data_IF_786731388663
#
_entry.id   IF_786731388663
#
_cell.length_a   1.000
_cell.length_b   1.000
_cell.length_c   1.000
_cell.angle_alpha   90.00
_cell.angle_beta   90.00
_cell.angle_gamma   90.00
#
_symmetry.space_group_name_H-M   'P 1'
#
loop_
_entity.id
_entity.type
_entity.pdbx_description
1 polymer ?
#
# COMPACT_ATOMS: atom_id res chain seq x y z
N UNK A 1 31.22 -52.70 5.23
CA UNK A 1 30.54 -52.54 4.70
C UNK A 1 29.52 -52.58 4.68
N UNK A 2 28.23 -51.62 5.33
CA UNK A 2 27.45 -51.14 5.94
C UNK A 2 26.10 -51.05 4.75
N UNK A 3 25.44 -52.54 5.16
CA UNK A 3 24.51 -52.88 4.49
C UNK A 3 23.15 -51.89 4.43
N UNK A 4 22.77 -50.91 3.79
CA UNK A 4 21.58 -49.80 3.45
C UNK A 4 20.59 -50.98 2.64
N UNK A 5 19.96 -51.35 3.78
CA UNK A 5 18.53 -52.07 3.11
C UNK A 5 17.52 -50.90 2.82
N UNK A 6 17.27 -50.76 1.52
CA UNK A 6 15.88 -49.81 1.07
C UNK A 6 14.60 -50.44 1.56
N UNK A 7 14.08 -48.88 1.85
CA UNK A 7 12.31 -49.07 2.64
C UNK A 7 11.81 -49.74 1.84
N UNK A 8 10.98 -50.67 2.20
CA UNK A 8 9.72 -51.18 1.64
C UNK A 8 8.65 -50.12 1.02
N UNK A 9 8.28 -50.29 0.00
CA UNK A 9 7.47 -49.28 -0.28
C UNK A 9 6.45 -48.66 -0.39
N UNK A 10 5.76 -49.63 0.52
CA UNK A 10 4.48 -49.66 1.04
C UNK A 10 4.67 -48.21 2.79
N UNK A 11 6.16 -48.71 3.30
CA UNK A 11 6.08 -47.55 4.10
C UNK A 11 6.35 -46.54 3.23
N UNK A 12 7.46 -46.34 2.21
CA UNK A 12 7.71 -44.81 1.80
C UNK A 12 6.16 -44.52 0.88
N UNK A 13 5.03 -45.26 0.77
CA UNK A 13 3.79 -44.59 0.05
C UNK A 13 2.76 -43.96 1.07
N UNK A 14 3.07 -44.67 2.76
CA UNK A 14 2.44 -44.19 3.56
C UNK A 14 2.70 -42.74 4.12
N UNK A 15 4.65 -42.52 4.42
CA UNK A 15 4.97 -41.59 4.27
C UNK A 15 5.02 -40.52 3.43
N UNK A 16 4.88 -40.47 2.71
CA UNK A 16 4.43 -39.34 1.24
C UNK A 16 3.31 -39.20 1.46
N UNK A 17 2.22 -39.86 2.04
CA UNK A 17 0.68 -39.50 2.13
C UNK A 17 0.74 -38.61 3.21
N UNK A 18 1.26 -39.01 4.24
CA UNK A 18 1.63 -38.28 5.40
C UNK A 18 1.86 -36.38 4.99
N UNK A 19 3.28 -36.93 4.31
CA UNK A 19 3.89 -35.66 3.73
C UNK A 19 2.52 -34.84 3.62
N UNK A 20 1.81 -35.16 2.38
CA UNK A 20 1.23 -34.32 1.16
C UNK A 20 -0.01 -34.05 2.31
N UNK A 21 -0.18 -34.81 3.03
CA UNK A 21 -1.58 -34.03 4.56
C UNK A 21 -0.90 -32.96 5.25
N UNK A 22 0.22 -33.00 5.96
CA UNK A 22 1.12 -32.07 6.55
C UNK A 22 1.20 -30.60 5.43
N UNK A 23 1.93 -30.95 4.81
CA UNK A 23 2.21 -29.55 3.06
C UNK A 23 0.57 -28.94 3.15
N UNK A 24 -0.39 -29.91 2.98
CA UNK A 24 -1.67 -29.12 2.44
C UNK A 24 -2.02 -28.50 4.11
N UNK A 25 -2.20 -29.18 5.15
CA UNK A 25 -2.66 -27.92 6.12
C UNK A 25 -1.46 -26.81 6.59
N UNK A 26 -0.36 -26.56 6.05
CA UNK A 26 0.58 -25.89 6.08
C UNK A 26 -0.06 -24.60 4.77
N UNK A 27 -0.15 -25.71 3.63
CA UNK A 27 -0.64 -23.91 2.70
C UNK A 27 -1.99 -23.46 2.88
N UNK A 28 -2.78 -24.27 3.74
CA UNK A 28 -4.58 -23.41 4.16
C UNK A 28 -3.91 -22.86 5.38
N UNK A 29 -3.25 -22.91 6.18
CA UNK A 29 -2.37 -21.83 7.01
C UNK A 29 -1.87 -21.26 6.48
N UNK A 30 -1.00 -20.80 5.82
CA UNK A 30 -0.36 -20.30 5.14
C UNK A 30 -1.39 -18.87 4.31
N UNK A 31 -2.34 -19.98 3.19
CA UNK A 31 -2.88 -18.69 2.54
C UNK A 31 -3.92 -18.19 3.37
N UNK A 32 -4.58 -19.35 4.30
CA UNK A 32 -5.30 -18.30 5.33
C UNK A 32 -5.04 -17.05 5.93
N UNK A 33 -4.20 -17.17 6.21
CA UNK A 33 -3.31 -15.82 7.06
C UNK A 33 -3.23 -14.60 6.04
N UNK A 34 -2.44 -15.65 4.62
CA UNK A 34 -2.35 -14.36 3.95
C UNK A 34 -3.75 -13.49 3.71
N UNK A 35 -4.86 -14.48 3.33
CA UNK A 35 -6.24 -13.92 2.98
C UNK A 35 -6.52 -12.58 4.08
N UNK A 36 -6.11 -12.88 5.57
CA UNK A 36 -6.40 -12.16 6.53
C UNK A 36 -5.61 -10.97 6.63
N UNK A 37 -3.98 -10.70 6.46
CA UNK A 37 -3.50 -9.79 6.24
C UNK A 37 -3.72 -8.73 4.92
N UNK A 38 -3.84 -9.56 3.91
CA UNK A 38 -4.18 -9.06 2.19
C UNK A 38 -5.10 -8.15 1.92
N UNK A 39 -6.12 -9.07 1.62
CA UNK A 39 -7.73 -8.27 1.75
C UNK A 39 -8.20 -7.12 1.77
N UNK A 40 -7.89 -6.47 3.62
CA UNK A 40 -8.02 -5.59 3.71
C UNK A 40 -7.47 -4.40 2.42
N UNK A 41 -6.10 -4.25 2.59
CA UNK A 41 -5.23 -3.31 1.39
C UNK A 41 -5.66 -3.52 -0.02
N UNK A 42 -7.01 -4.37 -0.18
CA UNK A 42 -7.46 -3.88 -1.73
C UNK A 42 -8.56 -2.89 -2.17
N UNK A 43 -9.01 -3.15 -0.74
CA UNK A 43 -10.20 -1.68 -0.55
C UNK A 43 -10.23 -0.52 -0.19
N UNK A 44 -8.83 -0.61 0.16
CA UNK A 44 -8.21 1.07 0.72
C UNK A 44 -8.17 2.16 -0.17
N UNK A 45 -8.49 3.38 0.19
CA UNK A 45 -8.23 4.73 -0.90
C UNK A 45 -7.06 4.57 -1.19
N UNK A 46 -7.09 4.70 -2.50
CA UNK A 46 -4.85 4.81 -2.74
C UNK A 46 -5.01 6.20 -3.07
N UNK A 47 -4.30 6.53 -1.73
CA UNK A 47 -3.81 8.22 -2.09
C UNK A 47 -2.34 8.08 -2.90
N UNK A 48 -1.98 9.42 -3.91
CA UNK A 48 -0.65 9.70 -4.55
C UNK A 48 -0.56 11.15 -4.61
N UNK A 49 0.61 11.28 -4.02
CA UNK A 49 1.51 12.57 -4.04
C UNK A 49 2.29 12.83 -4.65
N UNK A 50 1.80 13.65 -6.04
CA UNK A 50 3.09 13.62 -7.34
C UNK A 50 3.99 15.22 -6.96
N UNK A 51 5.29 15.68 -7.25
CA UNK A 51 5.66 16.66 -7.34
C UNK A 51 6.24 16.89 -8.52
N UNK A 52 5.45 17.78 -8.89
CA UNK A 52 6.01 17.96 -10.65
C UNK A 52 6.27 19.61 -10.21
N UNK A 53 6.63 20.17 -9.41
CA UNK A 53 7.08 21.58 -9.14
C UNK A 53 8.97 21.38 -9.21
N UNK A 54 9.44 22.31 -9.73
CA UNK A 54 11.10 21.95 -9.83
C UNK A 54 11.73 22.14 -8.00
N UNK A 55 10.67 22.29 -7.24
CA UNK A 55 11.29 22.55 -5.16
C UNK A 55 11.34 21.34 -5.23
N UNK A 56 12.02 20.33 -3.74
CA UNK A 56 11.80 19.70 -2.97
C UNK A 56 10.60 20.40 -1.71
N UNK A 57 9.58 19.44 -1.94
CA UNK A 57 8.33 19.61 -1.06
C UNK A 57 8.45 18.83 0.05
N UNK A 58 7.93 18.99 1.38
CA UNK A 58 6.94 18.36 2.39
C UNK A 58 5.46 19.00 2.45
N UNK A 59 4.52 17.66 2.57
CA UNK A 59 3.75 17.51 2.32
C UNK A 59 3.29 16.77 3.40
N UNK A 60 2.08 17.58 3.94
CA UNK A 60 1.13 16.59 5.22
C UNK A 60 -0.19 15.91 4.84
N UNK A 61 -0.47 15.40 4.64
CA UNK A 61 -1.50 14.64 4.17
C UNK A 61 -2.55 14.52 5.63
N UNK A 62 -4.09 15.08 5.68
CA UNK A 62 -4.47 15.15 6.91
C UNK A 62 -6.05 14.49 6.44
N UNK A 63 -6.86 13.47 7.44
CA UNK A 63 -7.90 13.19 7.20
C UNK A 63 -8.79 12.99 8.77
N UNK A 64 -9.59 13.38 8.86
CA UNK A 64 -10.34 13.28 9.94
C UNK A 64 -9.98 13.73 10.98
N UNK A 65 -9.45 12.81 12.26
CA UNK A 65 -7.95 13.01 13.22
C UNK A 65 -7.02 12.39 13.10
N UNK A 66 -6.23 12.15 11.77
CA UNK A 66 -5.04 11.44 11.40
C UNK A 66 -4.43 12.35 10.73
N UNK A 67 -3.17 12.09 10.29
CA UNK A 67 -2.49 12.59 9.55
C UNK A 67 -1.25 11.82 9.13
N UNK A 68 -0.49 12.13 7.91
CA UNK A 68 0.44 11.79 7.75
C UNK A 68 1.34 12.56 7.11
N UNK A 69 3.07 12.32 7.46
CA UNK A 69 3.91 13.57 6.76
C UNK A 69 4.48 12.64 5.56
N UNK A 70 4.45 13.06 4.52
CA UNK A 70 5.22 12.64 3.36
C UNK A 70 6.17 13.63 2.89
N UNK A 71 7.59 13.16 2.81
CA UNK A 71 9.12 13.56 1.62
C UNK A 71 9.69 13.91 3.00
N UNK A 72 11.13 14.25 2.56
CA UNK A 72 11.05 15.48 1.80
C UNK A 72 10.75 14.42 -0.07
N UNK A 73 9.68 15.09 -0.50
CA UNK A 73 9.81 14.55 -2.30
C UNK A 73 10.58 15.72 -3.43
N UNK A 74 11.55 14.86 -3.55
CA UNK A 74 11.95 15.55 -4.61
C UNK A 74 11.28 16.17 -5.99
N UNK A 75 11.81 16.89 -6.46
CA UNK A 75 11.60 17.04 -8.39
C UNK A 75 10.75 15.91 -9.19
N UNK A 76 9.81 16.00 -9.89
CA UNK A 76 9.59 14.54 -10.53
C UNK A 76 9.68 13.41 -10.12
N UNK A 77 8.98 13.30 -8.44
CA UNK A 77 8.99 12.12 -7.68
C UNK A 77 7.62 12.30 -7.15
N UNK A 78 6.95 10.71 -7.30
CA UNK A 78 5.98 10.46 -6.22
C UNK A 78 5.93 9.87 -4.88
N UNK A 79 5.35 9.74 -4.07
CA UNK A 79 4.93 8.79 -3.05
C UNK A 79 3.30 8.41 -2.71
N UNK A 80 2.94 7.26 -2.65
CA UNK A 80 1.85 6.42 -2.71
C UNK A 80 1.60 6.08 -1.22
N UNK A 81 0.30 6.19 -0.97
CA UNK A 81 0.08 5.20 0.57
C UNK A 81 -1.57 5.15 0.37
N UNK A 82 -2.17 3.84 0.90
CA UNK A 82 -3.52 3.82 1.37
C UNK A 82 -3.91 4.68 2.89
N UNK A 83 -5.39 4.65 2.61
CA UNK A 83 -5.96 5.11 3.77
C UNK A 83 -7.55 4.30 3.72
N UNK A 84 -7.12 3.56 5.04
CA UNK A 84 -8.40 2.17 5.39
C UNK A 84 -9.37 3.36 6.22
N UNK A 85 -10.25 3.94 4.84
CA UNK A 85 -11.63 5.05 6.09
C UNK A 85 -12.47 5.67 4.83
N UNK A 86 -13.70 5.94 5.25
CA UNK A 86 -14.22 7.24 4.12
C UNK A 86 -14.55 8.28 4.86
N UNK A 87 -13.52 9.65 4.57
CA UNK A 87 -13.08 10.74 4.99
C UNK A 87 -13.08 11.89 3.66
N UNK A 88 -12.99 12.69 4.12
CA UNK A 88 -11.96 13.65 3.31
C UNK A 88 -10.63 13.98 3.14
N UNK A 89 -10.00 14.00 2.59
CA UNK A 89 -8.65 14.63 2.74
C UNK A 89 -8.31 16.06 2.26
N UNK A 90 -7.09 16.53 3.11
CA UNK A 90 -6.57 17.54 2.87
C UNK A 90 -5.37 17.85 2.48
N UNK A 91 -4.73 18.39 1.90
CA UNK A 91 -2.66 18.18 1.55
C UNK A 91 -2.55 19.48 2.45
N UNK A 92 -1.46 19.67 3.01
CA UNK A 92 -0.59 21.34 2.88
C UNK A 92 0.83 21.04 2.87
N UNK A 93 1.13 21.79 1.84
CA UNK A 93 2.67 21.81 1.11
C UNK A 93 3.56 22.58 1.23
N UNK A 94 5.04 22.79 2.16
CA UNK A 94 5.82 23.19 2.36
C UNK A 94 6.68 22.97 1.25
N UNK A 95 7.17 23.96 0.36
CA UNK A 95 8.17 24.02 -0.58
C UNK A 95 9.42 24.78 0.09
N UNK A 96 10.70 24.13 -0.60
CA UNK A 96 11.79 24.66 0.24
C UNK A 96 12.05 26.24 -0.12
N UNK A 97 11.66 26.76 -0.76
CA UNK A 97 11.07 28.24 -1.00
C UNK A 97 10.50 29.29 0.09
N UNK A 98 9.75 28.04 0.85
CA UNK A 98 9.02 28.83 2.42
C UNK A 98 7.44 29.04 2.11
N UNK A 99 7.11 28.98 0.65
CA UNK A 99 5.97 28.85 -0.21
C UNK A 99 5.23 27.95 0.42
N UNK A 100 3.55 28.64 0.99
CA UNK A 100 3.04 26.93 1.53
C UNK A 100 1.49 27.30 0.93
N UNK A 101 1.12 26.40 0.13
CA UNK A 101 -0.30 26.09 -0.07
C UNK A 101 -1.03 24.57 0.92
N UNK A 102 -2.41 25.14 0.73
CA UNK A 102 -3.32 24.27 1.38
C UNK A 102 -4.34 23.95 -0.07
N UNK A 103 -5.14 22.55 -0.02
CA UNK A 103 -5.71 22.00 -0.75
C UNK A 103 -7.07 22.38 0.29
N UNK A 104 -8.39 22.96 -0.57
CA UNK A 104 -9.70 22.57 0.23
C UNK A 104 -9.51 20.46 0.33
N UNK A 105 -10.65 20.44 1.75
CA UNK A 105 -10.77 19.07 1.27
C UNK A 105 -11.79 18.37 0.33
N UNK A 106 -10.94 17.42 -0.29
CA UNK A 106 -11.49 15.90 -1.06
C UNK A 106 -12.29 14.98 -0.54
N UNK A 107 -13.41 14.35 -0.54
CA UNK A 107 -14.33 13.22 -0.10
C UNK A 107 -13.65 12.11 -0.69
N UNK A 108 -13.46 11.07 0.38
CA UNK A 108 -13.07 9.96 -0.83
C UNK A 108 -14.09 8.51 -0.46
N UNK A 109 -14.21 7.21 -0.82
CA UNK A 109 -14.61 6.34 -0.51
C UNK A 109 -13.60 4.83 -0.28
N UNK A 110 -13.99 3.77 0.10
CA UNK A 110 -12.88 2.52 -0.42
C UNK A 110 -13.21 2.80 -1.54
N UNK A 111 -11.72 2.22 -2.78
CA UNK A 111 -11.38 1.97 -3.56
C UNK A 111 -11.05 3.09 -4.67
N UNK A 112 -11.36 3.75 -3.74
CA UNK A 112 -10.71 5.38 -5.10
C UNK A 112 -9.88 5.54 -4.86
N UNK A 113 -8.60 6.31 -6.01
CA UNK A 113 -7.40 6.83 -6.54
C UNK A 113 -8.05 8.32 -6.17
N UNK A 114 -7.29 8.66 -5.34
CA UNK A 114 -6.85 10.40 -5.52
C UNK A 114 -5.76 10.61 -5.47
N UNK A 115 -5.70 11.61 -6.28
CA UNK A 115 -4.04 12.29 -7.34
C UNK A 115 -3.72 13.80 -6.65
N UNK A 116 -2.91 14.08 -5.51
CA UNK A 116 -2.29 15.37 -5.31
C UNK A 116 -1.30 15.58 -5.82
N UNK A 117 -1.16 16.54 -6.95
CA UNK A 117 -0.75 17.21 -8.43
C UNK A 117 -0.34 18.36 -7.63
N UNK A 118 1.32 18.42 -7.09
CA UNK A 118 1.74 19.52 -6.95
C UNK A 118 2.56 20.44 -7.83
N UNK A 119 2.26 21.58 -8.45
CA UNK A 119 3.22 22.22 -9.33
C UNK A 119 3.86 23.54 -8.34
N UNK A 120 4.55 24.46 -8.79
CA UNK A 120 4.59 25.79 -8.38
C UNK A 120 3.66 26.66 -8.37
N UNK A 121 2.96 26.64 -8.99
CA UNK A 121 1.37 27.46 -9.31
C UNK A 121 0.38 27.05 -7.92
N UNK A 122 0.12 25.93 -7.41
CA UNK A 122 -0.37 25.66 -6.33
C UNK A 122 -0.27 24.01 -6.19
N UNK A 123 -1.69 23.00 -5.77
CA UNK A 123 -2.21 21.67 -5.89
C UNK A 123 -3.07 21.63 -6.23
N UNK A 124 -3.36 21.05 -7.23
CA UNK A 124 -4.89 20.21 -7.61
C UNK A 124 -4.90 18.76 -7.32
N UNK A 125 -5.95 18.79 -6.42
CA UNK A 125 -6.14 17.32 -5.95
C UNK A 125 -7.54 16.94 -6.58
N UNK A 126 -7.59 15.88 -7.20
CA UNK A 126 -8.70 14.89 -8.25
C UNK A 126 -8.61 13.62 -8.40
N UNK A 127 -9.88 12.98 -8.36
CA UNK A 127 -9.89 11.44 -8.49
C UNK A 127 -9.16 11.11 -10.16
N UNK A 128 -8.88 10.04 -9.92
CA UNK A 128 -7.59 9.60 -11.33
C UNK A 128 -8.77 9.28 -12.63
N UNK A 129 -10.22 9.12 -12.56
CA UNK A 129 -11.15 9.26 -13.31
C UNK A 129 -11.28 10.32 -13.76
N UNK A 130 -11.12 11.50 -13.52
CA UNK A 130 -10.98 13.15 -13.84
C UNK A 130 -9.75 13.50 -14.77
N UNK A 131 -8.90 12.76 -14.97
CA UNK A 131 -7.75 13.02 -15.72
C UNK A 131 -7.84 12.56 -17.06
#
# INVERSE_FOLDING_TARGET
>A
MGNTHPLSPHIMFLTVKQAIKLLNLVAIIFFGALVVFAVPSFFDAEIEVINNSPEVVMVVAEWRNSQKEIGPLDSNSSFQFSIDDEAAVKFKVNYASGKEFATEPLYFTSGIRVIANITSDGVKVSYDYER
#
